data_IF_697521317679
#
_entry.id   IF_697521317679
#
_cell.length_a   1.000
_cell.length_b   1.000
_cell.length_c   1.000
_cell.angle_alpha   90.00
_cell.angle_beta   90.00
_cell.angle_gamma   90.00
#
_symmetry.space_group_name_H-M   'P 1'
#
loop_
_entity.id
_entity.type
_entity.pdbx_description
1 polymer ?
#
# COMPACT_ATOMS: atom_id res chain seq x y z
N UNK A 1 -59.78 -33.95 -61.37
CA UNK A 1 -59.12 -32.77 -60.79
C UNK A 1 -59.78 -32.88 -59.25
N UNK A 2 -59.06 -33.14 -58.66
CA UNK A 2 -58.51 -33.20 -56.60
C UNK A 2 -57.20 -32.87 -56.27
N UNK A 3 -57.42 -31.47 -55.94
CA UNK A 3 -55.71 -31.33 -54.80
C UNK A 3 -55.42 -31.63 -53.97
N UNK A 4 -54.68 -32.52 -53.21
CA UNK A 4 -54.28 -32.50 -51.76
C UNK A 4 -53.45 -32.15 -51.60
N UNK A 5 -53.45 -30.96 -50.59
CA UNK A 5 -52.57 -30.09 -49.86
C UNK A 5 -51.66 -31.62 -48.72
N UNK A 6 -50.51 -31.37 -49.37
CA UNK A 6 -49.25 -32.02 -47.98
C UNK A 6 -48.69 -31.40 -47.09
N UNK A 7 -48.82 -31.25 -46.06
CA UNK A 7 -48.36 -30.05 -45.30
C UNK A 7 -47.45 -30.66 -44.32
N UNK A 8 -46.23 -30.18 -44.32
CA UNK A 8 -45.04 -30.22 -43.91
C UNK A 8 -45.05 -30.49 -42.09
N UNK A 9 -44.85 -30.98 -41.33
CA UNK A 9 -44.61 -30.48 -40.15
C UNK A 9 -43.00 -29.88 -40.11
N UNK A 10 -42.23 -29.06 -39.87
CA UNK A 10 -41.33 -28.85 -39.54
C UNK A 10 -40.90 -28.41 -37.91
N UNK A 11 -40.42 -29.78 -37.44
CA UNK A 11 -39.91 -29.60 -36.27
C UNK A 11 -38.50 -28.65 -36.15
N UNK A 12 -38.89 -27.89 -34.88
CA UNK A 12 -37.82 -26.33 -34.54
C UNK A 12 -37.78 -27.06 -33.77
N UNK A 13 -36.21 -27.64 -33.91
CA UNK A 13 -35.90 -27.87 -31.70
C UNK A 13 -35.06 -26.56 -31.68
N UNK A 14 -35.65 -25.61 -31.15
CA UNK A 14 -34.51 -24.55 -30.20
C UNK A 14 -33.86 -25.14 -29.39
N UNK A 15 -32.55 -25.10 -29.69
CA UNK A 15 -31.32 -25.09 -29.01
C UNK A 15 -31.43 -23.95 -28.40
N UNK A 16 -32.00 -23.61 -26.88
CA UNK A 16 -31.57 -22.56 -26.46
C UNK A 16 -30.08 -22.56 -25.64
N UNK A 17 -29.28 -21.87 -26.55
CA UNK A 17 -28.05 -21.20 -25.81
C UNK A 17 -28.60 -20.46 -24.50
N UNK A 18 -28.38 -21.02 -23.25
CA UNK A 18 -28.38 -20.23 -22.25
C UNK A 18 -26.98 -19.33 -22.28
N UNK A 19 -26.72 -17.95 -23.53
CA UNK A 19 -25.27 -17.85 -22.75
C UNK A 19 -25.80 -16.80 -21.54
N UNK A 20 -24.99 -17.42 -20.98
CA UNK A 20 -25.12 -16.12 -19.50
C UNK A 20 -24.22 -14.94 -19.70
N UNK A 21 -24.87 -13.85 -19.64
CA UNK A 21 -24.08 -12.80 -20.07
C UNK A 21 -22.86 -12.56 -19.55
N UNK A 22 -21.74 -11.94 -19.32
CA UNK A 22 -21.00 -11.43 -18.27
C UNK A 22 -21.37 -10.41 -17.03
N UNK A 23 -22.76 -9.50 -17.68
CA UNK A 23 -23.48 -8.83 -16.60
C UNK A 23 -23.72 -9.71 -15.75
N UNK A 24 -24.88 -11.15 -15.92
CA UNK A 24 -25.20 -12.00 -14.82
C UNK A 24 -24.21 -12.81 -13.43
N UNK A 25 -22.92 -12.75 -14.40
CA UNK A 25 -21.59 -13.10 -13.70
C UNK A 25 -20.91 -12.16 -12.84
N UNK A 26 -21.30 -11.07 -13.05
CA UNK A 26 -20.93 -10.27 -11.92
C UNK A 26 -21.67 -9.46 -11.10
N UNK A 27 -22.64 -9.71 -11.25
CA UNK A 27 -23.84 -9.85 -10.17
C UNK A 27 -23.61 -10.68 -9.24
N UNK A 28 -23.31 -12.12 -9.96
CA UNK A 28 -23.27 -13.55 -8.57
C UNK A 28 -21.91 -12.87 -7.80
N UNK A 29 -20.46 -12.19 -8.28
CA UNK A 29 -19.59 -11.77 -7.54
C UNK A 29 -20.36 -11.29 -6.30
N UNK A 30 -20.70 -10.02 -7.10
CA UNK A 30 -20.99 -9.11 -5.97
C UNK A 30 -22.60 -9.55 -4.53
N UNK A 31 -23.14 -10.86 -5.05
CA UNK A 31 -24.25 -10.88 -4.28
C UNK A 31 -23.40 -12.21 -2.92
N UNK A 32 -22.61 -12.58 -3.99
CA UNK A 32 -21.63 -13.25 -2.62
C UNK A 32 -20.85 -12.68 -1.89
N UNK A 33 -19.88 -11.87 -2.40
CA UNK A 33 -19.28 -10.56 -1.15
C UNK A 33 -20.47 -10.22 -0.44
N UNK A 34 -21.87 -9.75 -0.31
CA UNK A 34 -22.51 -9.13 0.13
C UNK A 34 -23.04 -10.06 1.27
N UNK A 35 -23.20 -11.29 0.93
CA UNK A 35 -23.63 -12.81 1.78
C UNK A 35 -21.90 -12.50 2.67
N UNK A 36 -20.97 -13.10 2.11
CA UNK A 36 -19.59 -13.42 3.16
C UNK A 36 -19.30 -12.09 4.27
N UNK A 37 -19.87 -10.88 3.53
CA UNK A 37 -19.67 -9.66 4.84
C UNK A 37 -20.69 -10.33 6.35
N UNK A 38 -21.34 -10.79 5.79
CA UNK A 38 -22.22 -11.39 7.43
C UNK A 38 -21.82 -12.83 7.84
N UNK A 39 -20.87 -13.28 7.40
CA UNK A 39 -20.79 -14.79 7.84
C UNK A 39 -19.33 -14.52 8.71
N UNK A 40 -19.16 -15.30 9.56
CA UNK A 40 -17.95 -15.76 10.29
C UNK A 40 -16.84 -16.06 9.36
N UNK A 41 -15.55 -15.91 10.12
CA UNK A 41 -14.34 -16.39 9.57
C UNK A 41 -14.15 -17.98 9.16
N UNK A 42 -14.97 -18.75 9.88
CA UNK A 42 -15.13 -20.26 9.89
C UNK A 42 -16.45 -20.79 9.04
N UNK A 43 -17.31 -20.19 9.16
CA UNK A 43 -18.35 -20.23 7.66
C UNK A 43 -18.02 -20.13 6.11
N UNK A 44 -17.00 -18.62 6.49
CA UNK A 44 -16.34 -18.88 5.08
C UNK A 44 -15.34 -19.81 4.73
N UNK A 45 -14.43 -20.49 5.39
CA UNK A 45 -13.10 -21.60 5.38
C UNK A 45 -14.39 -22.93 4.91
N UNK A 46 -15.59 -23.29 5.42
CA UNK A 46 -16.04 -24.30 4.38
C UNK A 46 -16.89 -23.81 3.52
N UNK A 47 -16.99 -22.52 3.07
CA UNK A 47 -17.26 -22.23 1.55
C UNK A 47 -16.11 -22.48 0.61
N UNK A 48 -14.99 -21.41 1.28
CA UNK A 48 -13.64 -21.71 0.45
C UNK A 48 -13.15 -23.33 0.12
N UNK A 49 -13.42 -24.22 1.65
CA UNK A 49 -13.03 -25.68 1.12
C UNK A 49 -13.97 -26.26 -0.08
N UNK A 50 -15.36 -26.20 -0.20
CA UNK A 50 -16.06 -26.63 -0.69
C UNK A 50 -16.10 -26.29 -2.60
N UNK A 51 -15.96 -24.67 -2.46
CA UNK A 51 -15.19 -24.43 -3.77
C UNK A 51 -13.87 -24.50 -4.77
N UNK A 52 -13.29 -24.48 -3.96
CA UNK A 52 -11.38 -25.00 -4.45
C UNK A 52 -10.61 -25.91 -3.77
N UNK A 53 -11.29 -26.64 -2.96
CA UNK A 53 -10.73 -28.40 -3.00
C UNK A 53 -10.34 -29.06 -4.27
N UNK A 54 -9.64 -29.34 -4.10
CA UNK A 54 -8.44 -29.64 -5.72
C UNK A 54 -8.65 -29.15 -6.69
N UNK A 55 -8.35 -27.10 -6.53
CA UNK A 55 -8.37 -26.93 -7.56
C UNK A 55 -6.70 -26.10 -7.25
N UNK A 56 -6.32 -25.36 -8.26
CA UNK A 56 -5.42 -24.05 -8.11
C UNK A 56 -6.16 -22.48 -8.29
N UNK A 57 -6.16 -21.60 -6.80
CA UNK A 57 -6.25 -21.08 -6.95
C UNK A 57 -5.67 -19.51 -7.25
N UNK A 58 -5.76 -18.74 -8.23
CA UNK A 58 -4.43 -17.03 -8.39
C UNK A 58 -5.00 -15.91 -7.68
N UNK A 59 -3.37 -15.50 -7.06
CA UNK A 59 -3.76 -14.66 -6.75
C UNK A 59 -2.40 -13.21 -6.97
N UNK A 60 -2.76 -11.95 -7.22
CA UNK A 60 -1.80 -11.19 -7.47
C UNK A 60 -1.48 -9.90 -6.96
N UNK A 61 -0.32 -9.90 -6.54
CA UNK A 61 0.05 -8.69 -5.73
C UNK A 61 1.24 -8.02 -6.21
N UNK A 62 1.70 -6.55 -5.52
CA UNK A 62 2.52 -6.01 -5.53
C UNK A 62 3.44 -6.49 -4.69
N UNK A 63 3.78 -7.63 -3.82
CA UNK A 63 4.50 -7.93 -2.68
C UNK A 63 4.53 -9.74 -2.76
N UNK A 64 5.65 -10.53 -2.58
CA UNK A 64 6.12 -11.41 -3.03
C UNK A 64 5.36 -12.36 -1.08
N UNK A 65 4.75 -11.63 -0.41
CA UNK A 65 4.51 -12.18 0.76
C UNK A 65 2.94 -12.90 0.29
N UNK A 66 1.91 -12.73 -0.31
CA UNK A 66 0.85 -12.94 -0.66
C UNK A 66 1.26 -14.65 -1.24
N UNK A 67 2.51 -15.40 -1.61
CA UNK A 67 3.14 -16.96 -1.54
C UNK A 67 2.63 -17.43 -0.20
N UNK A 68 3.39 -16.58 0.90
CA UNK A 68 3.35 -17.48 2.48
C UNK A 68 2.62 -17.05 2.84
N UNK A 69 1.53 -16.35 2.69
CA UNK A 69 -0.15 -15.95 2.91
C UNK A 69 -1.03 -17.21 2.82
N UNK A 70 -0.62 -17.34 1.29
CA UNK A 70 -1.24 -18.55 1.08
C UNK A 70 -1.02 -19.93 0.94
N UNK A 71 0.15 -19.97 1.38
CA UNK A 71 0.78 -21.30 2.26
C UNK A 71 -0.34 -21.25 3.50
N UNK A 72 -0.20 -20.49 4.40
CA UNK A 72 -0.45 -20.88 5.47
C UNK A 72 -2.04 -20.68 5.65
N UNK A 73 -2.80 -20.03 4.65
CA UNK A 73 -4.41 -19.99 4.50
C UNK A 73 -4.33 -21.82 4.15
N UNK A 74 -3.86 -22.11 3.20
CA UNK A 74 -3.71 -24.08 2.88
C UNK A 74 -3.78 -24.36 3.99
N UNK A 75 -2.77 -23.91 5.08
CA UNK A 75 -2.86 -24.95 6.35
C UNK A 75 -3.66 -24.57 6.91
N UNK A 76 -4.66 -23.15 7.01
CA UNK A 76 -5.60 -23.22 7.99
C UNK A 76 -6.74 -24.49 7.43
N UNK A 77 -6.69 -24.12 6.09
CA UNK A 77 -8.08 -25.13 5.96
C UNK A 77 -7.91 -26.62 6.39
N UNK A 78 -7.32 -26.74 5.95
CA UNK A 78 -6.21 -28.16 6.31
C UNK A 78 -6.50 -28.81 8.09
N UNK A 79 -6.44 -27.70 9.21
CA UNK A 79 -6.57 -27.87 10.42
C UNK A 79 -8.31 -28.54 10.98
N UNK A 80 -9.17 -27.91 9.53
CA UNK A 80 -10.58 -28.48 9.58
C UNK A 80 -11.03 -29.53 8.15
N UNK A 81 -10.19 -29.26 7.35
CA UNK A 81 -10.35 -30.24 6.40
C UNK A 81 -8.98 -30.68 5.83
N UNK A 82 -8.71 -32.24 6.86
CA UNK A 82 -7.05 -32.39 6.65
C UNK A 82 -7.41 -33.51 4.98
N UNK A 83 -8.45 -33.23 4.46
CA UNK A 83 -8.22 -33.98 2.80
C UNK A 83 -8.42 -32.77 1.91
N UNK A 84 -8.06 -31.55 1.99
CA UNK A 84 -7.78 -30.14 1.20
C UNK A 84 -6.84 -30.30 0.64
N UNK A 85 -7.31 -30.49 -0.70
CA UNK A 85 -5.53 -30.49 -1.83
C UNK A 85 -5.66 -29.47 -2.62
N UNK A 86 -6.29 -28.74 -2.37
CA UNK A 86 -6.33 -27.24 -2.92
C UNK A 86 -5.16 -26.45 -2.71
N UNK A 87 -4.69 -25.68 -3.43
CA UNK A 87 -3.37 -24.44 -3.30
C UNK A 87 -3.66 -23.09 -4.07
N UNK A 88 -3.18 -22.49 -3.29
CA UNK A 88 -3.29 -20.78 -3.32
C UNK A 88 -2.00 -20.37 -4.60
N UNK A 89 -1.70 -20.50 -5.97
CA UNK A 89 -0.61 -19.41 -6.76
C UNK A 89 -0.66 -17.81 -6.33
N UNK A 90 0.19 -17.74 -6.36
CA UNK A 90 0.50 -15.88 -6.37
C UNK A 90 1.77 -15.21 -7.29
N UNK A 91 1.38 -14.28 -7.91
CA UNK A 91 1.61 -13.95 -9.03
C UNK A 91 2.26 -12.54 -8.40
N UNK A 92 3.97 -11.65 -8.67
CA UNK A 92 4.26 -11.00 -8.18
C UNK A 92 4.51 -9.56 -9.27
N UNK A 93 3.46 -9.11 -10.78
CA UNK A 93 3.96 -8.19 -11.34
C UNK A 93 4.49 -6.82 -10.72
N UNK A 94 5.98 -6.01 -11.00
CA UNK A 94 6.26 -4.92 -10.75
C UNK A 94 5.38 -3.77 -11.02
N UNK A 95 5.24 -2.66 -10.14
CA UNK A 95 4.74 -1.56 -10.61
C UNK A 95 3.47 -1.29 -11.27
N UNK A 96 3.33 -0.70 -12.50
CA UNK A 96 2.13 -0.63 -12.87
C UNK A 96 1.13 -1.47 -14.00
N UNK A 97 2.34 -2.69 -13.76
CA UNK A 97 2.04 -4.13 -14.57
C UNK A 97 1.13 -4.61 -13.79
N UNK A 98 0.83 -4.38 -12.85
CA UNK A 98 -0.50 -5.04 -12.01
C UNK A 98 -2.09 -4.68 -12.55
N UNK A 99 -2.03 -3.33 -12.77
CA UNK A 99 -3.21 -2.87 -13.37
C UNK A 99 -3.93 -3.52 -14.79
N UNK A 100 -2.38 -3.39 -15.61
CA UNK A 100 -2.55 -4.36 -16.99
C UNK A 100 -3.51 -5.60 -16.74
N UNK A 101 -2.46 -6.62 -15.91
CA UNK A 101 -2.84 -8.06 -16.05
C UNK A 101 -4.15 -8.21 -15.17
N UNK A 102 -4.46 -7.23 -14.60
CA UNK A 102 -6.04 -7.05 -13.82
C UNK A 102 -6.43 -7.24 -14.91
N UNK A 103 -6.98 -5.67 -15.74
CA UNK A 103 -7.81 -5.31 -16.72
C UNK A 103 -7.94 -6.72 -17.41
N UNK A 104 -6.84 -6.79 -18.12
CA UNK A 104 -6.58 -8.11 -19.13
C UNK A 104 -7.49 -9.57 -18.43
N UNK A 105 -7.28 -9.61 -17.46
CA UNK A 105 -7.54 -10.92 -16.72
C UNK A 105 -9.74 -10.88 -16.90
N UNK A 106 -9.97 -9.59 -16.37
CA UNK A 106 -11.61 -9.41 -15.85
C UNK A 106 -11.58 -9.11 -18.09
N UNK A 107 -11.29 -9.19 -18.58
CA UNK A 107 -11.72 -8.93 -19.97
C UNK A 107 -11.62 -10.39 -20.57
N UNK A 108 -11.06 -11.55 -20.20
CA UNK A 108 -10.59 -12.93 -20.38
C UNK A 108 -12.18 -13.48 -20.49
N UNK A 109 -12.15 -14.44 -21.39
CA UNK A 109 -12.79 -15.56 -21.39
C UNK A 109 -12.85 -16.24 -20.26
N UNK A 110 -12.09 -16.92 -19.83
CA UNK A 110 -11.38 -17.34 -18.92
C UNK A 110 -10.88 -17.07 -17.57
N UNK A 111 -11.39 -15.44 -16.91
CA UNK A 111 -10.55 -14.89 -15.50
C UNK A 111 -9.89 -16.21 -14.69
N UNK A 112 -9.21 -15.63 -14.09
CA UNK A 112 -7.88 -16.83 -13.22
C UNK A 112 -8.16 -15.72 -11.88
N UNK A 113 -7.95 -14.84 -11.92
CA UNK A 113 -7.97 -14.19 -10.83
C UNK A 113 -8.53 -14.02 -9.38
N UNK A 114 -8.01 -14.51 -8.44
CA UNK A 114 -9.04 -14.94 -7.59
C UNK A 114 -8.91 -13.10 -6.64
N UNK A 115 -7.97 -13.13 -5.58
CA UNK A 115 -7.88 -12.60 -4.59
C UNK A 115 -6.41 -11.42 -5.60
N UNK A 116 -6.23 -9.76 -5.18
CA UNK A 116 -5.13 -8.50 -5.26
C UNK A 116 -5.32 -8.35 -4.35
N UNK A 117 -3.83 -8.04 -4.22
CA UNK A 117 -3.07 -6.99 -3.20
C UNK A 117 -2.56 -5.39 -3.87
N UNK A 118 -2.68 -4.48 -3.94
CA UNK A 118 -2.27 -3.21 -4.34
C UNK A 118 -1.96 -2.28 -3.44
N UNK A 119 -0.40 -1.40 -4.13
CA UNK A 119 -0.09 -0.46 -3.26
C UNK A 119 -0.05 0.91 -2.86
N UNK A 120 -0.73 1.36 -3.97
CA UNK A 120 -0.68 2.33 -4.66
C UNK A 120 -2.38 2.81 -4.82
N UNK A 121 -2.62 3.39 -3.93
CA UNK A 121 -4.37 4.74 -3.60
C UNK A 121 -4.83 5.45 -4.46
N UNK A 122 -4.24 6.10 -5.45
CA UNK A 122 -4.52 7.10 -6.39
C UNK A 122 -5.08 5.67 -7.58
N UNK A 123 -4.47 5.40 -8.24
CA UNK A 123 -4.82 4.33 -9.20
C UNK A 123 -5.21 2.82 -8.86
N UNK A 124 -5.42 2.86 -7.53
CA UNK A 124 -6.42 1.98 -7.51
C UNK A 124 -8.15 2.16 -7.06
N UNK A 125 -8.10 3.32 -7.23
CA UNK A 125 -9.27 4.25 -6.93
C UNK A 125 -9.57 4.33 -7.91
N UNK A 126 -9.08 5.28 -8.90
CA UNK A 126 -9.28 5.46 -10.29
C UNK A 126 -9.64 4.52 -11.72
N UNK A 127 -7.87 3.70 -11.16
CA UNK A 127 -8.33 2.60 -12.29
C UNK A 127 -9.17 1.60 -12.23
N UNK A 128 -9.28 0.75 -10.80
CA UNK A 128 -9.50 -0.06 -10.98
C UNK A 128 -11.51 -0.14 -9.85
N UNK A 129 -11.24 0.15 -9.09
CA UNK A 129 -12.55 0.74 -8.08
C UNK A 129 -14.03 1.69 -8.66
N UNK A 130 -13.18 2.18 -9.49
CA UNK A 130 -14.46 3.44 -9.96
C UNK A 130 -14.41 2.74 -11.27
N UNK A 131 -13.99 2.41 -11.81
CA UNK A 131 -14.24 1.61 -13.00
C UNK A 131 -14.85 0.00 -12.80
N UNK A 132 -15.24 -0.35 -11.38
CA UNK A 132 -15.77 -1.84 -11.50
C UNK A 132 -15.07 -2.91 -11.90
N UNK A 133 -13.50 -2.88 -12.28
CA UNK A 133 -12.67 -4.26 -12.31
C UNK A 133 -12.63 -4.75 -11.07
N UNK A 134 -12.22 -3.78 -10.03
CA UNK A 134 -12.54 -4.74 -8.80
C UNK A 134 -13.24 -4.37 -7.52
N UNK A 135 -14.23 -5.22 -6.81
CA UNK A 135 -14.96 -5.09 -5.88
C UNK A 135 -13.85 -4.89 -4.49
N UNK A 136 -14.91 -4.10 -3.92
CA UNK A 136 -14.34 -4.39 -2.03
C UNK A 136 -14.96 -4.90 -1.53
N UNK A 137 -14.42 -5.60 -0.16
CA UNK A 137 -14.99 -6.58 0.52
C UNK A 137 -14.01 -6.43 1.91
N UNK A 138 -15.58 -6.31 3.14
CA UNK A 138 -15.05 -5.93 4.78
C UNK A 138 -15.49 -7.40 5.65
N UNK A 139 -15.05 -8.31 5.95
CA UNK A 139 -14.78 -8.73 6.79
C UNK A 139 -15.98 -9.00 7.80
N UNK A 140 -16.66 -9.43 8.18
CA UNK A 140 -17.42 -9.02 9.84
C UNK A 140 -16.50 -8.79 11.21
N UNK A 141 -16.00 -10.12 11.28
CA UNK A 141 -15.09 -10.38 12.59
C UNK A 141 -13.94 -8.55 12.69
N UNK A 142 -13.23 -8.22 11.15
CA UNK A 142 -12.49 -7.61 11.11
C UNK A 142 -13.45 -5.65 11.50
N UNK A 143 -14.41 -5.59 10.88
CA UNK A 143 -15.70 -4.46 10.74
C UNK A 143 -16.01 -4.40 12.33
N UNK A 144 -15.94 -5.63 13.17
CA UNK A 144 -16.78 -5.61 14.90
C UNK A 144 -15.77 -5.66 15.53
N UNK A 145 -14.10 -5.56 15.16
CA UNK A 145 -13.32 -5.37 15.95
C UNK A 145 -12.93 -3.89 16.81
N UNK A 146 -12.58 -3.52 18.27
CA UNK A 146 -12.56 -2.59 18.63
C UNK A 146 -11.22 -1.96 18.12
N UNK A 147 -11.62 -0.82 17.95
CA UNK A 147 -10.29 0.29 17.27
C UNK A 147 -10.01 0.54 15.96
N UNK A 148 -10.79 -0.88 14.92
CA UNK A 148 -10.95 -0.57 13.87
C UNK A 148 -11.18 0.60 13.27
N UNK A 149 -11.12 1.21 11.87
CA UNK A 149 -10.74 2.61 11.42
C UNK A 149 -11.62 2.04 10.12
N UNK A 150 -12.87 2.10 10.14
CA UNK A 150 -13.67 1.92 9.10
C UNK A 150 -13.61 2.42 7.91
N UNK A 151 -13.42 3.93 8.29
CA UNK A 151 -13.91 4.87 7.18
C UNK A 151 -12.29 5.15 6.58
N UNK A 152 -10.89 4.76 7.23
CA UNK A 152 -9.80 5.28 6.95
C UNK A 152 -9.40 3.96 6.40
N UNK A 153 -9.97 2.62 6.27
CA UNK A 153 -8.82 1.29 6.35
C UNK A 153 -9.90 0.18 5.90
N UNK A 154 -11.18 0.88 5.81
CA UNK A 154 -12.25 -0.52 5.17
C UNK A 154 -12.52 -0.34 3.51
N UNK A 155 -12.31 0.64 3.26
CA UNK A 155 -12.89 1.17 1.41
C UNK A 155 -11.61 1.99 0.47
N UNK A 156 -10.91 1.60 -0.10
CA UNK A 156 -10.72 -0.31 -0.55
C UNK A 156 -10.03 -0.73 1.20
N UNK A 157 -10.28 -1.98 1.67
CA UNK A 157 -9.70 -3.04 2.79
C UNK A 157 -8.19 -2.58 2.93
N UNK A 158 -7.74 -2.31 3.39
CA UNK A 158 -6.29 -1.80 4.19
C UNK A 158 -6.37 -3.41 4.70
N UNK A 159 -5.05 -3.76 4.46
CA UNK A 159 -4.34 -5.08 5.43
C UNK A 159 -3.52 -4.62 6.14
N UNK A 160 -2.71 -3.41 5.88
CA UNK A 160 -1.34 -3.36 6.61
C UNK A 160 -1.43 -1.94 6.20
N UNK A 161 -0.05 -1.20 7.20
CA UNK A 161 0.29 -0.13 6.63
C UNK A 161 1.86 0.09 6.96
N UNK A 162 3.09 0.34 5.94
CA UNK A 162 4.22 0.25 6.16
C UNK A 162 4.76 1.86 5.94
N UNK A 163 5.70 2.30 6.47
CA UNK A 163 6.12 3.36 6.80
C UNK A 163 7.63 3.69 5.98
N UNK A 164 7.87 4.94 5.33
CA UNK A 164 8.94 5.22 4.84
C UNK A 164 9.41 6.28 5.82
N UNK A 165 10.43 6.33 6.39
CA UNK A 165 11.39 7.39 7.27
C UNK A 165 12.21 8.31 6.36
N UNK A 166 12.53 9.65 7.51
CA UNK A 166 13.63 9.99 6.77
C UNK A 166 15.15 9.67 7.83
N UNK A 167 16.16 9.19 7.48
CA UNK A 167 16.93 8.72 8.14
C UNK A 167 18.36 9.09 7.46
N UNK A 168 19.42 9.82 8.03
CA UNK A 168 20.45 10.03 7.72
C UNK A 168 22.00 9.18 8.54
N UNK A 169 22.77 9.22 7.81
CA UNK A 169 24.21 8.46 8.32
C UNK A 169 24.89 9.30 8.92
N UNK A 170 25.32 8.72 10.40
CA UNK A 170 25.74 9.85 11.18
C UNK A 170 27.19 9.17 11.47
N UNK A 171 27.71 8.82 11.06
CA UNK A 171 29.50 8.16 10.81
C UNK A 171 30.41 9.18 11.27
N UNK A 172 30.28 10.17 10.15
CA UNK A 172 31.09 11.49 11.02
C UNK A 172 30.82 12.17 11.82
N UNK A 173 29.47 12.65 12.42
CA UNK A 173 28.86 13.25 13.35
C UNK A 173 28.68 14.72 13.21
N UNK A 174 28.95 15.11 11.84
CA UNK A 174 28.98 16.31 11.11
C UNK A 174 27.64 17.15 11.23
N UNK A 175 26.60 16.20 10.69
CA UNK A 175 25.60 16.95 10.47
C UNK A 175 24.47 16.03 11.31
N UNK A 176 23.08 17.19 11.37
CA UNK A 176 22.13 16.99 12.34
C UNK A 176 20.86 17.82 11.44
N UNK A 177 20.06 16.75 10.76
CA UNK A 177 18.59 16.40 10.53
C UNK A 177 17.42 16.73 11.42
N UNK A 178 17.23 18.31 11.46
CA UNK A 178 16.26 18.83 13.09
C UNK A 178 14.89 18.81 12.40
N UNK A 179 14.88 19.18 11.26
CA UNK A 179 13.88 19.75 9.78
C UNK A 179 13.63 18.99 9.05
N UNK A 180 12.29 18.88 8.64
CA UNK A 180 12.11 18.38 7.51
C UNK A 180 12.71 19.57 5.86
N UNK A 181 13.01 19.96 5.80
CA UNK A 181 13.35 21.13 4.87
C UNK A 181 14.95 20.66 5.31
N UNK A 182 15.39 20.14 5.86
CA UNK A 182 17.28 20.15 5.78
C UNK A 182 16.93 18.89 4.73
N UNK A 183 16.35 17.98 4.47
CA UNK A 183 16.82 17.12 3.43
C UNK A 183 16.20 17.73 2.19
N UNK A 184 16.15 18.86 1.74
CA UNK A 184 16.03 19.63 0.31
C UNK A 184 17.02 20.46 0.29
N UNK A 185 17.57 21.27 1.44
CA UNK A 185 18.86 22.41 1.03
C UNK A 185 19.13 21.99 -0.39
N UNK A 186 19.91 22.97 -0.44
CA UNK A 186 21.07 23.26 -1.44
C UNK A 186 22.20 21.84 -1.22
N UNK A 187 22.02 20.68 -2.50
CA UNK A 187 23.44 20.05 -2.31
C UNK A 187 22.63 18.70 -1.42
N UNK A 188 21.58 18.74 -1.21
CA UNK A 188 21.06 17.65 -0.47
C UNK A 188 20.27 16.78 -1.66
N UNK A 189 20.78 15.32 -1.81
CA UNK A 189 20.33 14.48 -2.40
C UNK A 189 19.89 13.12 -1.58
N UNK A 190 18.33 13.04 -0.93
CA UNK A 190 17.81 11.97 -0.46
C UNK A 190 17.46 10.92 -1.41
N UNK A 191 18.43 9.45 -1.05
CA UNK A 191 18.11 8.48 -1.56
C UNK A 191 16.59 8.34 -1.65
N UNK A 192 16.07 7.72 -2.79
CA UNK A 192 14.72 7.31 -2.95
C UNK A 192 14.18 6.61 -3.93
N UNK A 193 13.33 5.97 -4.25
CA UNK A 193 12.34 5.41 -5.19
C UNK A 193 12.43 6.00 -6.30
N UNK A 194 12.03 5.41 -7.66
CA UNK A 194 12.17 6.72 -8.99
C UNK A 194 10.52 6.68 -8.69
N UNK A 195 9.71 7.90 -8.81
CA UNK A 195 9.01 7.89 -9.16
C UNK A 195 7.74 7.55 -9.90
N UNK A 196 8.58 7.28 -11.10
CA UNK A 196 7.75 6.38 -12.22
C UNK A 196 7.59 4.66 -12.13
N UNK A 197 9.06 4.16 -11.58
CA UNK A 197 8.39 2.34 -11.32
C UNK A 197 7.81 2.57 -9.82
N UNK A 198 8.15 3.41 -8.66
CA UNK A 198 6.94 3.05 -7.69
C UNK A 198 6.09 4.22 -7.26
N UNK A 199 4.67 3.62 -7.57
CA UNK A 199 3.47 4.89 -8.08
C UNK A 199 3.37 5.37 -6.28
N UNK A 200 3.69 4.41 -5.14
CA UNK A 200 3.70 5.02 -3.82
C UNK A 200 4.56 6.36 -3.44
N UNK A 201 5.73 6.06 -3.93
CA UNK A 201 5.98 7.83 -4.16
C UNK A 201 5.32 9.13 -4.64
N UNK A 202 4.47 8.91 -5.96
CA UNK A 202 3.91 9.81 -6.08
C UNK A 202 2.47 10.03 -4.91
N UNK A 203 2.02 8.98 -4.31
CA UNK A 203 0.93 9.30 -3.50
C UNK A 203 1.87 10.03 -2.33
N UNK A 204 2.83 9.91 -1.14
CA UNK A 204 3.10 10.29 -0.56
C UNK A 204 3.50 12.28 -1.28
N UNK A 205 3.69 12.22 -2.19
CA UNK A 205 3.81 13.91 -2.66
C UNK A 205 2.32 14.52 -2.72
N UNK A 206 1.26 13.68 -3.59
CA UNK A 206 0.04 13.92 -3.44
C UNK A 206 -0.66 14.21 -2.04
N UNK A 207 -0.29 13.69 -1.09
CA UNK A 207 -0.59 13.83 0.11
C UNK A 207 0.15 14.97 0.66
N UNK A 208 1.05 15.27 -0.10
CA UNK A 208 1.84 16.49 1.24
C UNK A 208 0.80 17.82 0.70
N UNK A 209 -0.02 17.61 -0.11
CA UNK A 209 -1.05 18.97 -0.58
C UNK A 209 -2.26 18.64 0.15
N UNK A 210 -2.40 17.80 0.80
CA UNK A 210 -3.66 17.71 2.01
C UNK A 210 -3.45 18.96 2.79
N UNK A 211 -4.58 19.32 3.21
CA UNK A 211 -4.18 20.83 4.43
C UNK A 211 -3.49 20.63 5.73
N UNK A 212 -4.01 19.46 6.49
CA UNK A 212 -2.99 18.50 7.63
C UNK A 212 -1.30 18.90 7.95
N UNK A 213 -1.44 18.05 6.03
CA UNK A 213 -0.10 18.21 5.87
C UNK A 213 0.90 19.05 5.59
N UNK A 214 0.19 20.06 4.74
CA UNK A 214 0.25 21.31 4.50
C UNK A 214 0.79 22.23 6.07
N UNK A 215 -0.09 22.02 6.51
CA UNK A 215 0.44 22.16 7.74
C UNK A 215 1.61 21.82 8.76
N UNK A 216 2.18 20.92 8.57
CA UNK A 216 3.36 20.15 9.29
C UNK A 216 4.37 20.58 8.27
N UNK A 217 3.99 20.84 7.16
CA UNK A 217 5.20 21.59 6.28
C UNK A 217 5.75 23.32 6.58
N UNK A 218 4.36 23.78 6.73
CA UNK A 218 4.77 25.48 6.80
C UNK A 218 5.37 25.67 8.32
N UNK A 219 4.48 24.45 9.52
CA UNK A 219 5.08 24.83 11.00
C UNK A 219 6.66 24.80 10.58
N UNK A 220 7.27 23.51 10.04
CA UNK A 220 9.12 22.95 9.88
C UNK A 220 9.01 24.19 9.63
N UNK A 221 8.93 25.21 8.28
CA UNK A 221 9.42 26.26 7.63
C UNK A 221 9.13 27.28 8.73
N UNK A 222 8.34 27.74 9.43
CA UNK A 222 8.04 28.49 9.82
C UNK A 222 9.88 28.67 11.21
N UNK A 223 9.79 27.27 11.69
CA UNK A 223 10.67 27.04 12.79
C UNK A 223 12.44 26.99 12.30
N UNK A 224 12.79 27.50 11.09
CA UNK A 224 13.94 27.42 10.66
C UNK A 224 14.30 28.97 11.01
N UNK A 225 16.08 28.83 10.83
CA UNK A 225 16.76 30.13 10.82
C UNK A 225 16.00 31.19 9.93
N UNK A 226 16.57 32.49 9.66
CA UNK A 226 16.43 33.45 8.93
C UNK A 226 17.73 33.07 7.92
N UNK A 227 18.84 32.71 8.21
CA UNK A 227 19.33 32.14 7.24
C UNK A 227 18.51 31.33 6.06
N UNK A 228 18.45 29.83 6.70
CA UNK A 228 17.88 28.77 6.13
C UNK A 228 16.23 29.22 5.16
N UNK A 229 15.91 30.10 5.71
CA UNK A 229 14.43 31.17 5.40
C UNK A 229 14.82 31.88 3.46
N UNK A 230 16.24 32.40 3.83
CA UNK A 230 16.48 33.22 2.51
C UNK A 230 16.99 32.13 1.38
N UNK A 231 17.24 31.10 1.60
CA UNK A 231 17.20 29.71 0.96
C UNK A 231 15.68 29.65 0.26
N UNK A 232 14.91 29.13 0.99
CA UNK A 232 13.11 28.91 0.44
C UNK A 232 12.93 29.79 0.10
N UNK A 233 12.67 31.19 0.67
CA UNK A 233 11.93 32.28 0.40
C UNK A 233 11.01 32.29 -1.20
N UNK A 234 12.74 32.71 -1.94
CA UNK A 234 12.11 33.12 -3.82
C UNK A 234 11.41 31.63 -4.08
N UNK A 235 11.63 30.74 -4.02
CA UNK A 235 11.01 29.50 -4.74
C UNK A 235 10.06 29.26 -3.99
N UNK A 236 9.27 29.62 -2.74
CA UNK A 236 8.35 29.46 -2.18
C UNK A 236 7.38 30.66 -2.65
N UNK A 237 7.98 31.91 -2.91
CA UNK A 237 7.03 33.17 -3.90
C UNK A 237 6.61 32.60 -5.41
N UNK A 238 8.23 31.88 -5.49
CA UNK A 238 7.61 31.56 -7.09
C UNK A 238 6.74 30.68 -7.58
N UNK A 239 6.82 29.60 -6.74
CA UNK A 239 5.41 28.29 -6.89
C UNK A 239 4.16 29.19 -5.78
N UNK A 240 4.29 30.26 -5.50
CA UNK A 240 2.80 30.22 -4.80
C UNK A 240 1.47 30.63 -6.11
N UNK A 241 1.59 30.96 -6.97
CA UNK A 241 0.57 31.22 -8.05
C UNK A 241 -0.02 29.37 -8.20
N UNK A 242 0.95 28.67 -8.15
CA UNK A 242 0.46 27.26 -8.85
C UNK A 242 -0.84 26.40 -7.80
N UNK A 243 -0.53 27.41 -6.31
CA UNK A 243 -1.94 27.37 -5.10
C UNK A 243 -3.20 26.87 -6.24
N UNK A 244 -3.54 28.38 -6.64
CA UNK A 244 -4.74 28.61 -7.41
C UNK A 244 -4.66 27.73 -8.95
N UNK A 245 -3.69 27.43 -9.42
CA UNK A 245 -3.90 26.48 -10.53
C UNK A 245 -4.29 25.33 -10.13
N UNK A 246 -3.71 24.64 -8.93
CA UNK A 246 -3.72 23.36 -8.83
C UNK A 246 -4.75 22.86 -7.75
N UNK A 247 -5.62 24.18 -7.90
CA UNK A 247 -7.03 24.19 -6.51
C UNK A 247 -6.83 23.49 -5.71
N UNK A 248 -5.76 23.91 -4.72
CA UNK A 248 -5.35 23.37 -3.23
C UNK A 248 -5.40 24.72 -2.57
N UNK A 249 -5.70 24.14 -1.04
CA UNK A 249 -5.57 24.87 0.22
C UNK A 249 -4.77 25.89 -0.04
N UNK A 250 -5.39 26.76 1.00
CA UNK A 250 -4.17 28.45 1.37
C UNK A 250 -3.02 27.20 2.06
N UNK A 251 -1.81 28.50 2.01
CA UNK A 251 -0.38 27.83 2.65
C UNK A 251 -0.02 26.84 1.79
N UNK A 252 -0.52 25.72 0.75
CA UNK A 252 0.16 24.93 -0.14
C UNK A 252 1.76 24.88 -0.85
N UNK A 253 1.45 26.74 -0.98
CA UNK A 253 3.02 26.93 -1.75
C UNK A 253 3.87 26.70 -0.67
N UNK A 254 4.36 26.24 0.52
CA UNK A 254 5.14 25.43 1.34
C UNK A 254 5.27 24.07 0.65
N UNK A 255 4.51 23.27 0.74
CA UNK A 255 4.41 22.06 0.01
C UNK A 255 4.80 21.97 -0.88
N UNK A 256 4.05 22.37 -2.19
CA UNK A 256 4.71 22.25 -3.35
C UNK A 256 6.11 23.30 -3.57
N UNK A 257 6.86 23.76 -2.88
CA UNK A 257 7.95 24.39 -2.61
C UNK A 257 8.32 23.31 -2.75
N UNK A 258 8.57 22.51 -0.75
CA UNK A 258 9.08 21.40 -0.77
C UNK A 258 9.00 20.24 -2.02
N UNK A 259 7.97 20.13 -2.37
CA UNK A 259 8.09 18.94 -3.32
C UNK A 259 8.73 19.00 -4.42
N UNK A 260 8.82 20.96 -5.04
CA UNK A 260 9.64 20.83 -6.05
C UNK A 260 10.82 20.44 -6.39
N UNK A 261 12.02 20.93 -4.44
CA UNK A 261 13.23 20.74 -4.03
C UNK A 261 13.23 19.44 -4.20
N UNK A 262 12.73 18.88 -3.55
CA UNK A 262 12.44 16.56 -3.24
C UNK A 262 12.78 16.38 -4.75
N UNK A 263 11.92 16.36 -5.63
CA UNK A 263 11.80 15.92 -6.89
C UNK A 263 12.90 16.43 -7.93
N UNK A 264 13.30 17.53 -7.56
CA UNK A 264 14.29 17.99 -8.77
C UNK A 264 15.92 17.44 -8.18
N UNK A 265 15.76 16.67 -7.01
CA UNK A 265 17.20 16.81 -6.12
C UNK A 265 17.55 15.20 -5.76
N UNK A 266 16.54 14.90 -5.49
CA UNK A 266 16.56 13.45 -4.95
C UNK A 266 17.69 12.11 -5.61
N UNK A 267 18.34 11.85 -4.97
CA UNK A 267 19.28 10.57 -5.53
C UNK A 267 18.49 9.61 -6.04
N UNK A 268 18.31 8.50 -6.93
CA UNK A 268 16.87 8.23 -7.34
C UNK A 268 17.82 6.55 -7.46
N UNK A 269 17.29 5.89 -7.01
CA UNK A 269 17.28 3.98 -6.50
C UNK A 269 16.42 3.49 -7.08
N UNK A 270 17.05 2.38 -7.33
CA UNK A 270 15.81 1.04 -8.15
C UNK A 270 15.03 1.06 -6.56
N UNK A 271 15.10 0.52 -5.59
CA UNK A 271 13.91 0.00 -4.45
C UNK A 271 14.59 0.29 -3.21
N UNK A 272 13.99 -0.14 -2.39
CA UNK A 272 14.31 0.11 -0.91
C UNK A 272 15.58 -0.34 -0.76
N UNK A 273 15.66 -1.82 -1.27
CA UNK A 273 16.80 -2.79 -0.61
C UNK A 273 18.14 -1.99 -1.00
N UNK A 274 18.37 -1.34 -1.93
CA UNK A 274 19.72 -1.27 -2.15
C UNK A 274 19.80 0.27 -1.62
N UNK A 275 18.97 1.83 -1.31
CA UNK A 275 19.00 2.38 -0.20
C UNK A 275 19.63 1.98 1.06
N UNK A 276 19.02 0.71 1.76
CA UNK A 276 19.10 0.37 3.08
C UNK A 276 20.54 -0.08 2.92
N UNK A 277 20.89 -0.73 1.70
CA UNK A 277 22.54 -1.52 1.72
C UNK A 277 23.58 -0.64 1.71
N UNK A 278 22.99 0.97 1.26
CA UNK A 278 24.03 2.05 0.82
C UNK A 278 24.45 2.69 2.42
N UNK A 279 22.88 3.31 2.49
CA UNK A 279 22.89 4.56 4.01
C UNK A 279 23.64 4.38 5.17
N UNK A 280 23.51 2.34 5.68
CA UNK A 280 24.50 1.94 6.78
C UNK A 280 25.91 1.35 6.79
N UNK A 281 26.21 2.36 5.41
CA UNK A 281 27.42 1.87 5.42
C UNK A 281 28.78 2.94 5.97
N UNK A 282 29.82 2.85 6.51
CA UNK A 282 30.81 3.80 6.90
C UNK A 282 31.12 5.26 5.89
N UNK A 283 31.10 4.49 4.68
CA UNK A 283 31.26 4.90 3.32
C UNK A 283 30.59 6.03 3.41
N UNK A 284 28.91 5.98 3.90
CA UNK A 284 27.77 6.73 3.26
C UNK A 284 27.66 7.71 4.52
N UNK A 285 28.98 8.41 5.01
CA UNK A 285 28.60 9.62 5.49
C UNK A 285 27.88 10.94 5.85
N UNK A 286 27.21 10.97 6.13
CA UNK A 286 26.08 12.50 5.81
C UNK A 286 25.34 12.39 4.21
N UNK A 287 25.23 11.26 4.46
CA UNK A 287 24.05 10.72 3.31
C UNK A 287 22.56 10.59 4.02
N UNK A 288 21.37 10.89 2.83
CA UNK A 288 20.50 11.30 3.41
C UNK A 288 19.45 9.86 2.98
N UNK A 289 18.50 9.49 3.14
CA UNK A 289 17.09 8.66 2.81
C UNK A 289 15.52 9.09 3.02
N UNK A 290 14.94 8.30 2.03
CA UNK A 290 13.80 8.38 2.61
C UNK A 290 12.87 6.85 2.09
N UNK A 291 13.15 6.13 2.96
CA UNK A 291 13.13 4.39 3.40
C UNK A 291 12.25 3.65 3.92
N UNK A 292 11.59 2.72 3.66
CA UNK A 292 10.83 1.77 4.33
C UNK A 292 11.81 1.39 5.76
N UNK A 293 10.94 1.67 6.81
CA UNK A 293 11.67 1.73 8.03
C UNK A 293 11.76 0.21 7.98
N UNK A 294 11.05 -0.58 8.09
CA UNK A 294 11.40 -2.19 8.24
C UNK A 294 13.06 -2.86 7.14
N UNK A 295 13.06 -2.11 6.28
CA UNK A 295 14.32 -2.94 6.08
C UNK A 295 15.17 -2.69 6.73
N UNK A 296 15.63 -2.29 7.27
CA UNK A 296 16.56 -1.98 8.72
C UNK A 296 16.55 -3.86 9.46
N UNK A 297 16.22 -4.43 9.59
CA UNK A 297 16.09 -5.84 10.05
C UNK A 297 16.52 -6.77 9.23
N UNK A 298 16.79 -6.04 8.08
CA UNK A 298 17.67 -7.57 7.19
C UNK A 298 19.07 -6.91 6.97
N UNK A 299 19.31 -6.19 7.71
CA UNK A 299 20.97 -5.39 7.23
C UNK A 299 22.42 -6.09 8.09
N UNK A 300 23.00 -6.62 7.15
CA UNK A 300 24.02 -7.62 7.84
C UNK A 300 25.29 -6.92 8.89
N UNK A 301 25.00 -6.94 10.06
CA UNK A 301 25.93 -5.94 10.41
C UNK A 301 27.08 -7.05 10.65
N UNK A 302 27.97 -5.74 10.29
CA UNK A 302 29.44 -5.74 10.02
C UNK A 302 30.47 -4.55 10.53
N UNK A 303 31.71 -4.73 10.49
CA UNK A 303 32.72 -3.62 11.05
C UNK A 303 32.01 -2.13 9.80
N UNK A 304 32.03 -2.78 8.61
CA UNK A 304 31.84 -1.44 7.33
C UNK A 304 30.48 -0.63 7.22
N UNK A 305 29.19 -2.13 7.43
CA UNK A 305 27.73 -1.94 7.80
C UNK A 305 27.02 -2.04 8.84
N UNK A 306 26.31 -0.90 9.42
CA UNK A 306 25.92 -1.06 10.58
C UNK A 306 24.15 0.06 10.78
N UNK A 307 23.06 -0.68 11.63
CA UNK A 307 22.14 0.44 11.69
C UNK A 307 22.50 1.48 13.08
N UNK A 308 23.77 1.20 13.06
CA UNK A 308 24.15 2.14 14.42
C UNK A 308 24.94 3.41 13.65
N UNK A 309 24.89 3.29 12.08
CA UNK A 309 25.73 4.07 11.47
C UNK A 309 24.40 5.05 11.39
N UNK A 310 23.23 4.95 11.34
CA UNK A 310 22.38 6.12 10.87
C UNK A 310 21.13 6.23 11.99
N UNK A 311 21.04 7.56 12.01
CA UNK A 311 19.88 8.09 12.58
C UNK A 311 18.86 8.02 11.73
N UNK A 312 17.71 8.00 12.43
CA UNK A 312 15.83 8.21 12.11
C UNK A 312 15.76 9.45 12.65
N UNK A 313 15.33 11.04 11.70
CA UNK A 313 15.55 12.38 11.68
C UNK A 313 14.51 12.71 12.68
N UNK A 314 13.05 11.67 12.38
CA UNK A 314 12.01 12.36 13.39
C UNK A 314 11.93 11.53 14.97
N UNK A 315 13.21 10.72 15.32
CA UNK A 315 13.61 10.24 16.88
C UNK A 315 14.41 11.50 17.69
N UNK A 316 14.68 12.69 16.71
CA UNK A 316 15.93 13.71 17.44
C UNK A 316 14.81 14.87 17.76
N UNK A 317 14.94 15.21 19.34
CA UNK A 317 14.56 15.64 20.43
C UNK A 317 14.57 17.42 19.65
N UNK A 318 13.35 17.73 19.32
CA UNK A 318 13.24 19.06 18.67
C UNK A 318 12.76 18.90 17.32
N UNK A 319 13.02 17.64 16.83
CA UNK A 319 12.65 17.41 15.29
C UNK A 319 11.68 18.45 14.65
N UNK A 320 11.45 19.21 13.59
CA UNK A 320 10.17 19.68 13.10
C UNK A 320 9.76 19.19 11.82
N UNK A 321 8.36 19.44 11.57
CA UNK A 321 7.90 18.62 10.21
C UNK A 321 7.22 17.24 10.57
N UNK A 322 7.48 16.81 9.53
CA UNK A 322 6.99 14.99 9.31
C UNK A 322 7.90 14.39 9.39
N UNK A 323 8.06 12.77 9.74
CA UNK A 323 8.82 11.79 10.11
C UNK A 323 9.28 11.08 9.02
N UNK A 324 7.94 11.46 7.84
CA UNK A 324 7.94 9.97 6.98
C UNK A 324 6.40 10.21 6.08
N UNK A 325 6.27 8.80 5.29
CA UNK A 325 5.23 8.72 4.71
C UNK A 325 4.59 7.41 5.23
N UNK A 326 3.36 6.78 5.48
CA UNK A 326 3.06 5.62 5.66
C UNK A 326 1.70 5.41 4.80
N UNK A 327 2.44 4.60 3.66
CA UNK A 327 1.45 3.75 2.71
C UNK A 327 0.90 2.53 2.86
N UNK A 328 -0.21 2.47 2.71
CA UNK A 328 -1.28 0.96 2.95
C UNK A 328 -0.98 -0.40 1.62
N UNK A 329 -1.24 -1.47 2.10
CA UNK A 329 -1.66 -2.23 1.36
C UNK A 329 -3.01 -3.05 1.06
N UNK A 330 -3.50 -2.59 -0.41
CA UNK A 330 -5.12 -2.81 0.20
C UNK A 330 -5.43 -4.23 -0.74
N UNK A 331 -6.00 -5.00 -0.34
CA UNK A 331 -6.87 -6.35 -0.79
C UNK A 331 -8.47 -5.72 -1.38
N UNK A 332 -8.57 -6.29 -2.37
CA UNK A 332 -9.61 -6.08 -3.30
C UNK A 332 -9.89 -7.84 -4.46
N UNK A 333 -11.16 -8.16 -4.65
CA UNK A 333 -11.53 -8.85 -5.36
C UNK A 333 -11.59 -8.37 -6.83
N UNK A 334 -11.47 -9.40 -7.77
CA UNK A 334 -12.05 -8.80 -9.25
C UNK A 334 -13.08 -9.19 -9.78
N UNK A 335 -13.85 -8.69 -10.32
CA UNK A 335 -15.75 -8.76 -10.63
C UNK A 335 -15.94 -9.83 -11.24
N UNK A 336 -15.08 -10.30 -12.00
CA UNK A 336 -15.59 -11.58 -12.29
C UNK A 336 -14.40 -13.11 -12.08
N UNK A 337 -14.28 -13.03 -10.91
CA UNK A 337 -13.60 -13.96 -10.20
C UNK A 337 -13.86 -15.38 -10.07
N UNK A 338 -13.42 -16.75 -10.52
CA UNK A 338 -14.27 -17.64 -10.37
C UNK A 338 -14.38 -18.12 -9.24
N UNK A 339 -13.43 -17.37 -8.03
CA UNK A 339 -13.40 -18.21 -6.82
C UNK A 339 -14.12 -17.40 -5.51
N UNK A 340 -14.76 -16.32 -5.54
CA UNK A 340 -15.23 -15.72 -4.95
C UNK A 340 -15.38 -15.60 -3.97
N UNK A 341 -15.90 -17.07 -2.44
CA UNK A 341 -15.75 -17.79 -1.64
C UNK A 341 -14.81 -17.29 -1.22
N UNK A 342 -13.39 -18.36 -1.48
CA UNK A 342 -12.08 -18.47 -1.37
C UNK A 342 -11.51 -17.12 -1.07
N UNK A 343 -11.99 -16.33 -2.12
CA UNK A 343 -11.59 -14.94 -1.80
C UNK A 343 -11.60 -14.36 -0.92
N UNK A 344 -13.05 -14.26 -0.62
CA UNK A 344 -13.37 -13.28 0.96
C UNK A 344 -13.02 -14.24 2.46
N UNK A 345 -12.68 -15.64 1.79
CA UNK A 345 -12.19 -16.50 3.67
C UNK A 345 -10.42 -15.78 3.42
N UNK A 346 -9.82 -15.41 2.55
CA UNK A 346 -8.12 -15.65 2.19
C UNK A 346 -7.97 -14.04 2.79
N UNK A 347 -8.73 -13.14 2.12
CA UNK A 347 -8.70 -11.87 2.72
C UNK A 347 -9.06 -11.66 4.33
N UNK A 348 -10.09 -12.59 4.63
CA UNK A 348 -10.61 -12.08 6.11
C UNK A 348 -9.97 -13.14 6.69
N UNK A 349 -8.97 -14.10 6.71
CA UNK A 349 -7.79 -14.76 7.12
C UNK A 349 -6.60 -13.75 7.44
N UNK A 350 -6.13 -13.32 6.17
CA UNK A 350 -5.49 -11.70 6.56
C UNK A 350 -5.16 -10.87 7.32
N UNK A 351 -6.80 -10.62 7.68
CA UNK A 351 -6.86 -9.30 8.27
C UNK A 351 -7.75 -9.65 9.80
N UNK A 352 -7.98 -10.96 10.20
CA UNK A 352 -8.87 -11.13 11.29
C UNK A 352 -7.79 -12.28 12.29
N UNK A 353 -6.94 -12.73 11.23
CA UNK A 353 -5.99 -14.14 12.04
C UNK A 353 -4.69 -14.17 12.27
N UNK A 354 -4.19 -14.22 13.04
CA UNK A 354 -2.74 -13.51 13.74
C UNK A 354 -1.57 -14.10 12.84
N UNK A 355 -2.00 -15.85 12.44
CA UNK A 355 -0.89 -16.56 11.62
C UNK A 355 -1.06 -16.12 10.01
N UNK A 356 -2.67 -15.59 10.05
CA UNK A 356 -2.80 -14.39 8.50
C UNK A 356 -2.05 -13.57 8.21
N UNK A 357 -2.07 -12.42 9.49
CA UNK A 357 -0.97 -11.40 9.01
C UNK A 357 0.31 -11.96 9.55
N UNK A 358 0.91 -12.45 9.86
CA UNK A 358 2.64 -13.32 10.16
C UNK A 358 3.16 -12.45 8.81
N UNK A 359 3.13 -13.32 7.71
CA UNK A 359 3.83 -12.33 6.58
C UNK A 359 4.08 -11.42 6.34
N UNK A 360 2.97 -10.40 6.53
CA UNK A 360 3.66 -8.79 6.43
C UNK A 360 3.53 -8.37 7.77
N UNK A 361 3.17 -8.83 9.00
CA UNK A 361 3.79 -7.88 10.07
C UNK A 361 5.29 -8.65 10.48
N UNK A 362 5.32 -9.93 10.90
CA UNK A 362 6.66 -10.26 11.35
C UNK A 362 7.71 -10.46 10.38
N UNK A 363 7.18 -10.51 8.91
CA UNK A 363 8.48 -11.09 7.78
C UNK A 363 8.69 -9.61 7.34
N UNK A 364 7.29 -8.67 7.43
CA UNK A 364 8.17 -7.41 6.10
C UNK A 364 7.95 -5.91 7.06
N UNK A 365 7.51 -5.87 8.05
CA UNK A 365 7.22 -4.89 9.41
C UNK A 365 6.08 -4.05 9.06
N UNK A 366 4.96 -4.82 8.92
CA UNK A 366 3.77 -4.07 8.74
C UNK A 366 2.87 -3.95 9.78
N UNK A 367 2.18 -2.78 9.64
CA UNK A 367 1.30 -2.84 10.96
C UNK A 367 0.03 -2.92 10.62
N UNK A 368 -1.02 -3.83 11.25
CA UNK A 368 -2.15 -4.59 10.70
C UNK A 368 -3.27 -3.37 10.99
N UNK A 369 -3.98 -3.27 9.86
CA UNK A 369 -5.41 -2.55 10.00
C UNK A 369 -6.34 -2.57 11.36
N UNK A 370 -5.76 -3.86 11.29
CA UNK A 370 -6.83 -5.01 12.79
C UNK A 370 -6.36 -4.63 13.73
N UNK A 371 -6.12 -3.51 15.08
CA UNK A 371 -5.56 -3.30 16.11
C UNK A 371 -4.92 -4.34 16.91
N UNK A 372 -6.02 -5.77 16.80
CA UNK A 372 -5.95 -6.68 17.97
C UNK A 372 -4.98 -7.67 17.87
N UNK A 373 -4.38 -7.87 16.49
CA UNK A 373 -3.30 -8.52 15.90
C UNK A 373 -1.74 -7.83 15.55
N UNK A 374 -2.24 -6.52 16.32
CA UNK A 374 -1.22 -5.92 15.71
C UNK A 374 -0.19 -5.61 16.89
N UNK A 375 1.16 -6.41 16.92
CA UNK A 375 1.89 -6.36 17.69
C UNK A 375 2.69 -5.20 18.08
N UNK A 376 2.94 -4.57 19.02
CA UNK A 376 4.06 -3.58 19.39
C UNK A 376 5.01 -3.97 19.82
N UNK A 377 5.96 -4.29 18.91
CA UNK A 377 7.28 -5.32 19.72
C UNK A 377 8.44 -4.39 19.57
N UNK A 378 7.87 -3.10 19.81
CA UNK A 378 8.98 -1.54 20.51
C UNK A 378 8.79 -2.05 22.29
N UNK A 379 8.22 -3.01 22.62
CA UNK A 379 8.14 -2.78 23.80
C UNK A 379 8.23 -4.39 24.50
N UNK A 380 7.23 -4.67 25.67
CA UNK A 380 7.52 -5.75 26.03
C UNK A 380 7.03 -7.07 25.16
N UNK A 381 7.79 -8.15 25.32
CA UNK A 381 8.08 -9.55 24.43
C UNK A 381 9.18 -9.63 23.30
N UNK A 382 9.24 -8.52 22.71
CA UNK A 382 10.26 -8.63 21.87
C UNK A 382 11.93 -9.09 22.25
N UNK A 383 12.08 -10.07 21.95
CA UNK A 383 13.40 -10.48 22.12
C UNK A 383 14.17 -11.02 20.75
N UNK A 384 15.29 -9.70 21.13
CA UNK A 384 16.28 -9.57 20.39
C UNK A 384 17.14 -10.27 19.49
N UNK A 385 17.01 -10.70 18.56
CA UNK A 385 17.55 -12.34 17.57
C UNK A 385 16.97 -13.08 17.09
N UNK A 386 15.80 -13.31 17.54
CA UNK A 386 14.78 -14.37 17.30
C UNK A 386 13.12 -13.30 15.99
N UNK A 387 12.85 -12.22 17.12
CA UNK A 387 11.95 -10.98 16.66
C UNK A 387 12.82 -10.06 15.64
N UNK A 388 13.22 -10.59 14.60
CA UNK A 388 13.13 -9.54 13.65
C UNK A 388 12.68 -8.06 13.04
N UNK A 389 11.29 -8.14 13.24
CA UNK A 389 10.46 -7.51 13.36
C UNK A 389 9.72 -7.12 14.62
N UNK A 390 9.33 -5.64 14.27
CA UNK A 390 9.81 -4.42 14.12
C UNK A 390 11.14 -4.22 13.84
N UNK A 391 11.90 -3.29 12.88
CA UNK A 391 12.96 -2.80 12.87
C UNK A 391 13.62 -2.43 14.69
N UNK A 392 14.91 -2.78 15.08
CA UNK A 392 15.20 -2.37 16.03
C UNK A 392 14.69 -0.90 16.87
N UNK A 393 14.64 -0.50 17.97
CA UNK A 393 14.04 0.75 18.42
C UNK A 393 12.62 1.78 17.29
N UNK A 394 11.99 0.58 16.80
CA UNK A 394 10.80 1.26 16.20
C UNK A 394 10.04 1.54 17.66
N UNK A 395 9.61 2.33 17.67
CA UNK A 395 8.74 3.12 18.45
C UNK A 395 7.16 3.05 18.71
N UNK A 396 6.54 2.01 17.40
CA UNK A 396 5.49 1.55 17.05
C UNK A 396 4.63 2.38 16.34
N UNK A 397 3.19 1.58 15.90
CA UNK A 397 2.27 2.49 14.56
C UNK A 397 2.17 3.88 15.61
N UNK A 398 1.70 3.47 17.00
CA UNK A 398 0.98 4.66 17.27
C UNK A 398 2.06 6.35 17.82
N UNK A 399 3.29 5.60 17.77
CA UNK A 399 4.03 6.78 18.11
C UNK A 399 4.47 7.37 16.82
N UNK A 400 4.76 6.55 15.57
CA UNK A 400 4.67 7.23 14.34
C UNK A 400 3.53 8.04 13.32
N UNK A 401 2.35 7.57 13.62
CA UNK A 401 1.12 8.23 13.44
C UNK A 401 0.58 10.09 14.55
N UNK A 402 1.06 9.65 15.40
CA UNK A 402 0.83 11.03 16.19
C UNK A 402 1.38 12.35 15.83
N UNK A 403 0.24 13.24 15.50
CA UNK A 403 0.90 14.42 16.04
C UNK A 403 1.91 14.82 16.54
N UNK A 404 2.03 14.50 17.81
CA UNK A 404 3.38 15.25 18.66
C UNK A 404 4.89 14.52 18.53
N UNK A 405 4.31 13.54 18.00
CA UNK A 405 5.77 12.63 17.81
C UNK A 405 6.08 12.41 16.13
N UNK A 406 6.00 11.21 15.41
CA UNK A 406 6.38 10.83 14.44
C UNK A 406 5.87 11.70 13.14
N UNK A 407 4.38 11.88 12.86
CA UNK A 407 3.66 12.84 12.31
C UNK A 407 4.06 12.12 10.66
N UNK A 408 3.92 11.22 10.53
CA UNK A 408 3.81 10.16 9.32
C UNK A 408 2.54 10.89 8.74
N UNK A 409 2.79 11.25 7.10
CA UNK A 409 1.92 11.52 6.30
C UNK A 409 1.36 10.43 5.67
N UNK A 410 -0.01 10.33 6.04
CA UNK A 410 -0.66 8.58 5.98
C UNK A 410 -1.55 8.64 4.65
N UNK A 411 -1.56 7.99 3.82
CA UNK A 411 -1.98 7.68 2.45
C UNK A 411 -3.37 7.54 2.79
N UNK A 412 -4.48 8.58 2.13
CA UNK A 412 -5.79 8.56 2.04
C UNK A 412 -6.24 8.47 0.48
N UNK A 413 -6.80 7.13 0.47
CA UNK A 413 -6.70 6.78 -1.30
C UNK A 413 -7.52 8.03 -2.25
N UNK A 414 -9.20 8.81 -1.18
CA UNK A 414 -9.86 9.49 -2.33
C UNK A 414 -9.07 10.93 -2.36
N UNK A 415 -7.98 11.21 -1.36
CA UNK A 415 -7.43 12.41 -1.48
C UNK A 415 -6.46 12.40 -2.61
N UNK A 416 -5.59 11.10 -3.09
CA UNK A 416 -5.01 11.09 -3.83
C UNK A 416 -5.43 10.60 -5.37
N UNK A 417 -6.43 9.98 -5.16
CA UNK A 417 -6.70 9.78 -6.62
C UNK A 417 -7.25 11.22 -7.07
N UNK A 418 -8.33 11.98 -6.15
CA UNK A 418 -9.01 13.42 -6.70
C UNK A 418 -7.44 14.34 -6.89
N UNK A 419 -6.57 14.76 -6.82
CA UNK A 419 -5.35 15.39 -7.26
C UNK A 419 -4.48 15.02 -7.94
N UNK A 420 -5.13 13.58 -8.25
CA UNK A 420 -3.94 12.95 -9.04
C UNK A 420 -3.36 13.40 -10.47
N UNK A 421 -4.34 13.73 -11.13
CA UNK A 421 -4.26 14.70 -12.37
C UNK A 421 -3.66 15.90 -12.75
N UNK A 422 -4.09 16.91 -11.34
CA UNK A 422 -3.63 18.31 -11.11
C UNK A 422 -1.84 18.16 -10.94
N UNK A 423 -2.26 17.73 -9.65
CA UNK A 423 -0.82 17.38 -8.73
C UNK A 423 0.53 16.33 -9.48
N UNK A 424 -0.57 15.89 -10.23
CA UNK A 424 0.66 14.36 -10.95
C UNK A 424 1.30 14.79 -12.11
N UNK A 425 0.24 15.25 -12.77
CA UNK A 425 1.14 16.27 -14.50
C UNK A 425 2.17 17.27 -13.94
N UNK A 426 1.53 18.30 -12.77
CA UNK A 426 2.68 18.92 -12.26
C UNK A 426 3.81 18.06 -12.00
N UNK A 427 3.96 17.81 -10.97
CA UNK A 427 5.22 16.81 -10.13
C UNK A 427 5.75 16.11 -11.60
N UNK A 428 4.90 15.31 -12.73
CA UNK A 428 5.65 15.35 -14.19
C UNK A 428 6.72 16.36 -14.75
N UNK A 429 5.94 17.65 -14.81
CA UNK A 429 7.12 18.52 -15.59
C UNK A 429 8.09 19.04 -14.58
N UNK A 430 8.08 18.48 -13.65
CA UNK A 430 9.19 18.98 -12.99
C UNK A 430 10.30 17.54 -13.08
N UNK A 431 10.15 16.68 -13.60
CA UNK A 431 11.38 15.76 -13.76
C UNK A 431 12.03 16.51 -15.07
N UNK A 432 13.53 16.67 -15.34
CA UNK A 432 14.13 16.81 -16.40
C UNK A 432 14.67 15.02 -16.65
#
# INVERSE_FOLDING_TARGET
>A
MKRVLGTLFLLAAGLAFFGCTKKDENKAVKDIIAQAEKMSFQELLEKAYAESNGKEVSGIGNSSRGKTAGEKFVEEIKKVHPDYTGSIKWSQPKNNSIFEALTKDTESANPVQAVTLIQDAAQIKNKMISTGILYNFIPKEWRETAGVNIAADGNPLALQTLSKVFMYNIVDGSKKYMNVWDFVKEGEKPMFMGLDSEPVGKNFLYMLTEKKYVKYVKDAYQALSAEDKMYFDPIIREIKPKVKELNLTDDAEYSLAWIKLFVTQFNKMTDDGPISTEIVKKSAAGQTALIVYSKLRSINESEETSVNNIAVAAYQDGYEGFGGYAYKHYLQIPKNTPYPWTACAFISYMVTNKDGFQPWGKDMGGYSSNPSINQDHSRDGYVDGVDKFPAKDDRGYSWWVSPDFGRLVIEETDYCAGVQFSVGLWIDSLKK
#
